data_IF_902109293026
#
_entry.id   IF_902109293026
#
_cell.length_a   1.000
_cell.length_b   1.000
_cell.length_c   1.000
_cell.angle_alpha   90.00
_cell.angle_beta   90.00
_cell.angle_gamma   90.00
#
_symmetry.space_group_name_H-M   'P 1'
#
loop_
_entity.id
_entity.type
_entity.pdbx_description
1 polymer ?
#
# COMPACT_ATOMS: atom_id res chain seq x y z
N UNK A 1 7.12 -2.29 45.80
CA UNK A 1 7.92 -1.21 46.54
C UNK A 1 8.15 -0.10 45.75
N UNK A 2 7.60 0.88 46.09
CA UNK A 2 7.43 1.97 44.81
C UNK A 2 8.57 2.82 45.81
N UNK A 3 9.69 3.25 44.99
CA UNK A 3 10.76 3.78 45.29
C UNK A 3 10.60 5.45 44.75
N UNK A 4 9.69 6.02 45.31
CA UNK A 4 10.11 7.37 45.59
C UNK A 4 11.10 8.06 45.13
N UNK A 5 12.09 8.38 43.84
CA UNK A 5 12.77 8.98 44.01
C UNK A 5 12.74 10.40 44.36
N UNK A 6 12.90 10.73 45.35
CA UNK A 6 12.53 12.17 46.28
C UNK A 6 13.71 13.16 44.81
N UNK A 7 13.33 14.08 43.96
CA UNK A 7 14.48 14.87 43.17
C UNK A 7 15.16 15.89 44.55
N UNK A 8 16.53 15.32 44.31
CA UNK A 8 17.24 16.43 45.11
C UNK A 8 17.22 17.85 44.50
N UNK A 9 16.34 18.51 44.53
CA UNK A 9 16.33 20.50 44.01
C UNK A 9 17.41 20.67 44.81
N UNK A 10 18.73 21.34 44.55
CA UNK A 10 19.58 21.62 45.32
C UNK A 10 19.00 23.22 45.98
N UNK A 11 18.08 23.94 45.36
CA UNK A 11 16.87 25.22 45.72
C UNK A 11 15.60 24.77 45.69
N UNK A 12 14.28 24.75 46.48
CA UNK A 12 13.33 24.52 46.59
C UNK A 12 13.11 25.96 45.71
N UNK A 13 12.04 25.82 44.77
CA UNK A 13 11.66 26.45 43.43
C UNK A 13 10.69 28.12 44.59
N UNK A 14 9.56 27.51 45.00
CA UNK A 14 9.22 28.24 46.54
C UNK A 14 10.07 28.94 47.47
N UNK A 15 11.41 29.46 47.44
CA UNK A 15 12.40 29.97 47.77
C UNK A 15 12.21 31.51 46.64
N UNK A 16 11.74 31.10 45.36
CA UNK A 16 12.62 32.31 44.67
C UNK A 16 10.76 33.72 44.52
N UNK A 17 10.96 34.50 44.18
CA UNK A 17 9.79 35.82 44.17
C UNK A 17 8.74 35.05 42.45
N UNK A 18 7.86 35.59 42.52
CA UNK A 18 6.76 34.73 41.51
C UNK A 18 7.57 34.90 40.28
N UNK A 19 7.93 36.17 39.63
CA UNK A 19 8.75 36.48 38.97
C UNK A 19 9.75 36.01 38.51
N UNK A 20 10.70 35.44 39.13
CA UNK A 20 11.81 34.47 38.84
C UNK A 20 11.08 33.08 38.84
N UNK A 21 10.48 32.55 39.90
CA UNK A 21 9.76 31.42 39.09
C UNK A 21 9.14 31.50 37.99
N UNK A 22 9.04 32.14 37.26
CA UNK A 22 7.93 32.23 35.99
C UNK A 22 9.23 32.06 34.75
N UNK A 23 10.39 32.65 35.23
CA UNK A 23 11.35 32.74 34.05
C UNK A 23 12.00 30.97 33.87
N UNK A 24 12.32 30.62 35.50
CA UNK A 24 13.20 28.99 35.38
C UNK A 24 11.37 28.15 35.21
N UNK A 25 10.77 28.45 35.32
CA UNK A 25 9.37 27.45 34.97
C UNK A 25 9.58 27.33 32.75
N UNK A 26 9.72 29.01 32.25
CA UNK A 26 9.85 28.77 31.05
C UNK A 26 10.99 28.26 30.80
N UNK A 27 12.15 28.36 31.19
CA UNK A 27 13.33 27.75 30.83
C UNK A 27 12.86 26.11 30.88
N UNK A 28 12.84 25.46 31.93
CA UNK A 28 12.22 24.19 32.18
C UNK A 28 11.48 23.70 31.10
N UNK A 29 10.26 24.38 30.44
CA UNK A 29 8.97 24.01 29.88
C UNK A 29 9.58 23.59 28.74
N UNK A 30 10.52 24.80 28.34
CA UNK A 30 11.34 24.79 26.69
C UNK A 30 12.63 23.63 26.56
N UNK A 31 12.50 23.78 27.52
CA UNK A 31 14.04 22.26 28.08
C UNK A 31 12.71 20.76 27.82
N UNK A 32 11.63 20.99 28.12
CA UNK A 32 10.75 19.86 28.59
C UNK A 32 10.01 19.65 26.90
N UNK A 33 9.43 20.66 26.17
CA UNK A 33 9.31 20.59 24.98
C UNK A 33 9.71 19.67 23.99
N UNK A 34 11.54 19.99 23.88
CA UNK A 34 12.69 19.46 23.42
C UNK A 34 12.20 17.87 23.40
N UNK A 35 11.80 17.70 24.74
CA UNK A 35 12.17 16.30 25.63
C UNK A 35 13.00 16.05 26.62
N UNK A 36 14.06 17.37 26.69
CA UNK A 36 15.38 17.39 27.65
C UNK A 36 14.05 17.60 28.59
N UNK A 37 15.00 16.80 30.11
CA UNK A 37 14.45 16.67 31.49
C UNK A 37 14.99 18.33 32.07
N UNK A 38 14.28 18.86 32.36
CA UNK A 38 14.67 20.12 33.21
C UNK A 38 15.01 20.23 34.79
N UNK A 39 15.21 21.12 35.31
CA UNK A 39 15.47 20.83 36.67
C UNK A 39 14.46 20.74 37.99
N UNK A 40 13.16 21.54 37.58
CA UNK A 40 12.38 21.24 38.56
C UNK A 40 10.96 20.16 37.59
N UNK A 41 10.76 20.26 36.13
CA UNK A 41 10.00 19.86 35.69
C UNK A 41 10.66 18.33 35.24
N UNK A 42 10.43 17.09 35.65
CA UNK A 42 11.06 15.80 35.33
C UNK A 42 9.87 14.91 34.45
N UNK A 43 10.64 14.81 33.22
CA UNK A 43 9.73 13.76 32.88
C UNK A 43 9.65 12.01 33.26
N UNK A 44 8.53 12.02 33.81
CA UNK A 44 8.23 10.28 34.02
C UNK A 44 7.97 9.60 32.71
N UNK A 45 8.48 8.64 31.98
CA UNK A 45 8.44 7.53 31.12
C UNK A 45 8.11 6.21 32.27
N UNK A 46 6.48 6.07 31.95
CA UNK A 46 6.50 4.16 32.78
C UNK A 46 6.79 3.68 31.12
N UNK A 47 7.65 2.97 31.63
CA UNK A 47 7.24 1.70 29.87
C UNK A 47 6.28 0.40 30.13
N UNK A 48 5.45 0.54 29.38
CA UNK A 48 4.38 -0.23 29.88
C UNK A 48 3.83 -0.72 28.76
N UNK A 49 2.74 -1.39 28.20
CA UNK A 49 1.79 -1.77 27.02
C UNK A 49 1.54 -0.25 26.38
N UNK A 50 0.60 0.53 27.21
CA UNK A 50 0.78 1.90 26.78
C UNK A 50 1.95 2.99 27.25
N UNK A 51 2.82 3.45 26.36
CA UNK A 51 3.72 4.51 26.86
C UNK A 51 2.95 5.64 27.49
N UNK A 52 3.22 5.32 28.85
CA UNK A 52 2.58 6.60 29.35
C UNK A 52 3.58 7.84 30.12
N UNK A 53 3.37 8.82 29.20
CA UNK A 53 4.63 9.99 29.86
C UNK A 53 3.92 10.88 30.86
N UNK A 54 4.32 10.61 31.65
CA UNK A 54 4.00 11.76 32.83
C UNK A 54 4.65 12.68 33.09
N UNK A 55 4.55 14.07 33.61
CA UNK A 55 5.42 15.11 34.38
C UNK A 55 5.28 15.63 35.49
N UNK A 56 6.32 15.61 35.98
CA UNK A 56 6.28 15.60 37.38
C UNK A 56 7.00 17.23 37.44
N UNK A 57 6.58 17.83 38.18
CA UNK A 57 6.29 19.69 38.97
C UNK A 57 6.57 19.63 40.12
N UNK A 58 7.95 20.21 40.74
CA UNK A 58 7.89 20.74 41.96
C UNK A 58 6.40 21.46 42.80
N UNK A 59 6.81 20.44 43.88
CA UNK A 59 5.39 20.97 44.57
C UNK A 59 5.08 22.22 45.05
N UNK A 60 6.76 22.89 45.73
CA UNK A 60 6.59 24.11 46.15
C UNK A 60 6.65 25.24 45.14
N UNK A 61 6.13 25.17 43.88
CA UNK A 61 5.65 26.27 42.91
C UNK A 61 4.49 26.54 43.19
N UNK A 62 4.85 28.07 42.37
CA UNK A 62 3.06 28.64 42.77
C UNK A 62 2.21 27.99 41.64
N UNK A 63 0.91 27.64 42.40
CA UNK A 63 -0.28 27.24 41.96
C UNK A 63 -0.74 27.79 40.57
N UNK A 64 -0.50 29.06 40.37
CA UNK A 64 -0.72 29.45 38.89
C UNK A 64 0.35 29.31 37.87
N UNK A 65 1.58 29.22 38.05
CA UNK A 65 2.35 28.93 37.15
C UNK A 65 2.46 27.47 36.95
N UNK A 66 2.00 26.61 38.14
CA UNK A 66 1.87 25.53 37.98
C UNK A 66 0.55 25.02 37.27
N UNK A 67 -0.62 25.17 37.37
CA UNK A 67 -1.45 25.26 36.29
C UNK A 67 -1.64 25.62 34.76
N UNK A 68 -0.76 26.28 34.79
CA UNK A 68 -0.01 27.08 33.46
C UNK A 68 0.88 26.22 32.41
N UNK A 69 1.90 25.67 32.75
CA UNK A 69 2.89 24.97 32.81
C UNK A 69 2.51 23.58 32.35
N UNK A 70 1.08 23.17 33.27
CA UNK A 70 0.74 21.80 32.96
C UNK A 70 -0.57 21.80 31.82
N UNK A 71 -0.84 23.08 31.47
CA UNK A 71 -1.64 22.88 30.10
C UNK A 71 -0.73 22.93 28.74
N UNK A 72 0.65 22.70 28.67
CA UNK A 72 1.46 23.19 27.72
C UNK A 72 2.22 21.39 27.67
N UNK A 73 1.76 20.35 28.79
CA UNK A 73 2.30 19.33 29.03
C UNK A 73 1.70 18.42 27.73
N UNK A 74 0.48 18.21 27.37
CA UNK A 74 -0.26 17.37 26.63
C UNK A 74 0.79 17.56 24.70
N UNK A 75 1.49 19.23 24.75
CA UNK A 75 1.92 19.20 23.76
C UNK A 75 3.25 18.47 23.09
N UNK A 76 3.79 18.71 24.91
CA UNK A 76 5.02 17.41 25.00
C UNK A 76 5.34 16.49 24.82
N UNK A 77 4.13 15.82 26.00
CA UNK A 77 3.65 14.45 25.47
C UNK A 77 3.64 13.53 23.84
N UNK A 78 2.70 14.39 23.10
CA UNK A 78 2.82 14.29 21.66
C UNK A 78 4.04 14.71 20.88
N UNK A 79 4.78 15.58 21.31
CA UNK A 79 6.34 15.60 20.70
C UNK A 79 7.00 14.49 20.77
N UNK A 80 7.25 13.70 22.22
CA UNK A 80 7.86 12.77 22.73
C UNK A 80 7.35 10.69 21.98
N UNK A 81 5.95 11.19 22.06
CA UNK A 81 5.24 9.61 21.12
C UNK A 81 5.58 9.92 19.90
N UNK A 82 5.91 11.05 19.06
CA UNK A 82 5.83 11.10 17.96
C UNK A 82 7.26 10.92 17.29
N UNK A 83 8.18 11.47 18.29
CA UNK A 83 9.69 10.73 17.87
C UNK A 83 10.26 9.38 18.60
N UNK A 84 9.84 8.88 20.31
CA UNK A 84 9.97 7.76 19.70
C UNK A 84 8.68 7.26 18.71
N UNK A 85 7.96 7.27 17.91
CA UNK A 85 7.80 6.60 17.34
C UNK A 85 8.42 6.61 15.67
N UNK A 86 9.11 7.89 15.48
CA UNK A 86 9.66 8.09 14.30
C UNK A 86 10.93 6.80 14.37
N UNK A 87 11.56 7.43 15.42
CA UNK A 87 12.59 6.59 15.62
C UNK A 87 12.72 4.43 15.85
N UNK A 88 11.58 4.14 16.41
CA UNK A 88 11.43 2.86 16.15
C UNK A 88 10.74 2.27 15.33
N UNK A 89 10.23 3.17 14.20
CA UNK A 89 9.38 2.78 12.65
C UNK A 89 10.58 2.90 11.78
N UNK A 90 11.89 3.80 11.81
CA UNK A 90 12.54 3.97 11.01
C UNK A 90 13.81 2.77 11.13
N UNK A 91 13.57 1.54 11.39
CA UNK A 91 13.87 0.71 10.71
C UNK A 91 13.58 -0.18 9.81
N UNK A 92 13.99 -0.84 8.52
CA UNK A 92 13.80 -1.57 7.68
C UNK A 92 13.03 -2.47 7.70
N UNK A 93 12.50 -2.79 8.84
CA UNK A 93 11.59 -3.77 8.64
C UNK A 93 10.10 -4.03 8.86
N UNK A 94 9.73 -2.00 9.09
CA UNK A 94 8.69 -1.41 9.35
C UNK A 94 7.57 -1.00 7.67
N UNK A 95 8.85 -1.83 6.63
CA UNK A 95 8.09 -1.74 5.05
C UNK A 95 7.88 0.23 5.13
N UNK A 96 7.60 -0.01 3.82
CA UNK A 96 7.82 1.39 2.71
C UNK A 96 6.76 2.97 3.20
N UNK A 97 5.76 2.38 3.20
CA UNK A 97 4.57 3.64 3.72
C UNK A 97 4.80 4.09 4.96
N UNK A 98 5.49 3.18 6.26
CA UNK A 98 6.03 3.65 7.03
C UNK A 98 7.05 4.63 7.09
N UNK A 99 7.98 4.05 6.84
CA UNK A 99 9.01 5.34 6.10
C UNK A 99 8.62 5.77 5.93
N UNK A 100 7.91 5.94 4.66
CA UNK A 100 7.73 7.32 4.06
C UNK A 100 6.72 8.57 5.37
N UNK A 101 5.65 7.31 5.97
CA UNK A 101 5.25 8.42 6.53
C UNK A 101 5.72 8.93 8.09
N UNK A 102 7.16 8.28 8.22
CA UNK A 102 8.03 8.86 9.62
C UNK A 102 8.71 10.11 8.62
N UNK A 103 9.27 9.61 7.87
CA UNK A 103 10.13 11.07 6.87
C UNK A 103 9.02 11.92 6.88
N UNK A 104 7.29 12.04 6.77
CA UNK A 104 6.72 13.72 6.65
C UNK A 104 6.54 13.72 8.24
N UNK A 105 6.32 12.94 9.24
CA UNK A 105 6.79 13.15 10.78
C UNK A 105 7.65 13.97 10.82
N UNK A 106 9.01 13.41 10.75
CA UNK A 106 10.37 14.17 10.84
C UNK A 106 10.59 15.56 10.55
N UNK A 107 10.25 15.97 9.20
CA UNK A 107 9.81 17.37 8.62
C UNK A 107 8.80 17.93 9.32
N UNK A 108 7.85 17.49 10.00
CA UNK A 108 6.84 18.17 10.77
C UNK A 108 7.73 18.42 12.45
N UNK A 109 8.47 17.65 12.58
CA UNK A 109 8.69 18.00 13.67
C UNK A 109 10.41 18.90 13.93
N UNK A 110 11.15 18.97 12.79
CA UNK A 110 11.46 20.30 12.33
C UNK A 110 10.86 21.73 12.64
N UNK A 111 10.10 21.95 11.90
CA UNK A 111 8.65 22.94 12.09
C UNK A 111 8.53 23.19 13.68
N UNK A 112 8.19 22.09 14.25
CA UNK A 112 7.63 22.56 15.78
C UNK A 112 9.06 22.73 16.56
N UNK A 113 10.40 22.51 16.49
CA UNK A 113 11.75 22.47 16.88
C UNK A 113 11.85 24.20 16.66
N UNK A 114 12.22 24.54 15.35
CA UNK A 114 11.69 26.08 14.52
C UNK A 114 11.05 26.77 15.63
N UNK A 115 10.01 26.54 16.04
CA UNK A 115 8.76 27.20 16.66
C UNK A 115 9.60 27.19 17.91
N UNK A 116 9.80 26.37 18.58
CA UNK A 116 10.76 25.71 20.10
C UNK A 116 11.96 26.95 19.74
N UNK A 117 12.59 27.40 19.18
CA UNK A 117 13.98 28.07 19.12
C UNK A 117 13.43 29.44 18.95
N UNK A 118 12.54 29.32 18.07
CA UNK A 118 11.64 31.09 18.11
C UNK A 118 11.50 31.41 19.50
N UNK A 119 10.82 30.79 20.26
CA UNK A 119 10.29 31.48 21.36
C UNK A 119 11.24 30.98 22.45
N UNK A 120 12.57 30.17 22.54
CA UNK A 120 13.46 30.35 23.11
C UNK A 120 14.28 31.66 23.17
N UNK A 121 14.36 32.36 21.72
CA UNK A 121 14.87 33.48 21.11
C UNK A 121 13.98 34.99 21.79
N UNK A 122 12.71 34.62 22.02
CA UNK A 122 11.86 35.69 22.53
C UNK A 122 12.43 35.38 24.35
N UNK A 123 12.20 34.60 24.85
CA UNK A 123 12.85 34.28 26.48
C UNK A 123 13.94 34.80 26.42
N UNK A 124 14.81 35.02 25.82
CA UNK A 124 16.26 35.16 25.63
C UNK A 124 16.37 37.26 25.58
N UNK A 125 15.50 37.42 25.06
CA UNK A 125 15.27 38.88 25.40
C UNK A 125 13.91 39.56 26.37
N UNK A 126 14.04 38.43 26.67
CA UNK A 126 12.96 39.05 28.24
C UNK A 126 11.84 39.37 27.90
N UNK A 127 11.08 39.11 26.53
CA UNK A 127 9.77 39.63 25.96
C UNK A 127 8.73 38.26 26.16
N UNK A 128 9.25 36.95 26.27
CA UNK A 128 8.09 36.09 26.71
C UNK A 128 7.93 35.84 28.36
N UNK A 129 5.95 35.70 28.44
CA UNK A 129 5.35 35.00 29.66
C UNK A 129 5.05 33.84 29.57
N UNK A 130 4.94 33.45 30.65
CA UNK A 130 4.65 31.68 30.45
C UNK A 130 2.69 32.09 29.50
N UNK A 131 2.31 32.77 30.18
CA UNK A 131 0.59 32.77 28.98
C UNK A 131 1.19 33.12 27.61
N UNK A 132 2.40 34.02 27.53
CA UNK A 132 2.58 33.93 25.79
C UNK A 132 3.09 33.05 25.11
N UNK A 133 3.71 32.16 25.88
CA UNK A 133 4.04 31.05 25.51
C UNK A 133 2.80 30.15 25.20
N UNK A 134 2.17 30.19 26.10
CA UNK A 134 1.03 29.36 25.90
C UNK A 134 -0.02 29.57 24.30
N UNK A 135 -0.30 31.32 24.52
CA UNK A 135 -1.26 31.05 23.24
C UNK A 135 -0.15 30.53 21.91
N UNK A 136 1.14 31.07 21.75
CA UNK A 136 2.01 30.76 20.51
C UNK A 136 1.48 29.17 20.20
N UNK A 137 1.75 28.42 21.78
CA UNK A 137 1.71 27.03 21.36
C UNK A 137 0.30 26.54 20.58
N UNK A 138 -0.63 27.50 20.98
CA UNK A 138 -2.25 26.56 20.60
C UNK A 138 -2.37 25.99 19.04
N UNK A 139 -1.83 26.95 18.02
CA UNK A 139 -2.08 26.41 16.77
C UNK A 139 -1.55 25.02 16.83
N UNK A 140 -0.03 24.77 16.92
CA UNK A 140 0.39 23.23 16.90
C UNK A 140 -0.15 21.94 18.12
N UNK A 141 -0.67 22.65 19.06
CA UNK A 141 -1.66 21.43 20.10
C UNK A 141 -2.28 20.25 19.66
N UNK A 142 -3.45 21.07 18.65
CA UNK A 142 -4.69 20.36 17.96
C UNK A 142 -3.58 19.32 17.07
N UNK A 143 -2.68 19.57 16.08
CA UNK A 143 -2.62 18.99 15.16
C UNK A 143 -1.39 17.92 15.92
N UNK A 144 -0.53 17.99 16.55
CA UNK A 144 0.73 16.92 17.07
C UNK A 144 -0.52 16.65 18.11
N UNK A 145 -1.92 16.92 18.84
CA UNK A 145 -2.51 15.62 19.47
C UNK A 145 -3.07 14.58 18.49
N UNK A 146 -3.78 14.99 17.31
CA UNK A 146 -4.45 14.48 16.42
C UNK A 146 -3.59 13.48 15.48
N UNK A 147 -2.22 13.59 15.35
CA UNK A 147 -1.33 12.98 15.18
C UNK A 147 -0.71 11.83 16.47
N UNK A 148 -0.62 11.93 17.60
CA UNK A 148 -0.24 11.29 18.57
C UNK A 148 -1.35 10.24 18.73
N UNK A 149 -2.76 10.32 18.45
CA UNK A 149 -3.74 9.44 18.71
C UNK A 149 -3.50 8.77 17.31
N UNK A 150 -3.57 8.95 16.21
CA UNK A 150 -2.80 8.00 14.89
C UNK A 150 -1.89 7.04 15.61
N UNK A 151 -0.58 7.23 15.49
CA UNK A 151 0.21 7.03 16.18
C UNK A 151 0.48 6.12 17.36
N UNK A 152 -0.47 6.47 18.16
CA UNK A 152 -0.67 5.17 19.68
C UNK A 152 -1.78 4.09 18.73
N UNK A 153 -2.71 4.35 18.24
CA UNK A 153 -3.40 3.58 17.50
C UNK A 153 -3.00 2.86 16.51
N UNK A 154 -1.53 2.76 15.55
CA UNK A 154 -0.73 2.59 14.56
C UNK A 154 0.34 1.43 15.61
N UNK A 155 0.75 2.27 16.77
CA UNK A 155 1.90 1.34 17.68
C UNK A 155 1.06 0.22 18.05
N UNK A 156 -0.24 0.20 18.68
CA UNK A 156 -0.48 -0.90 19.44
C UNK A 156 -1.23 -2.06 18.53
N UNK A 157 -1.81 -1.78 17.60
CA UNK A 157 -2.16 -2.76 16.59
C UNK A 157 -1.23 -3.33 15.55
N UNK A 158 0.36 -2.41 15.78
CA UNK A 158 1.57 -2.62 15.00
C UNK A 158 0.92 -3.02 13.69
N UNK A 159 0.57 -2.11 13.24
CA UNK A 159 -0.10 -1.81 11.84
C UNK A 159 1.33 -1.20 10.79
N UNK A 160 0.40 -1.65 9.75
CA UNK A 160 1.85 -1.70 8.08
C UNK A 160 1.09 -1.05 7.09
N UNK A 161 1.64 -0.96 5.97
CA UNK A 161 1.19 -0.75 4.98
C UNK A 161 -0.27 0.20 4.53
N UNK A 162 -0.79 -0.44 3.83
CA UNK A 162 -2.56 0.22 3.43
C UNK A 162 -3.26 0.58 4.67
N UNK A 163 -2.69 -0.13 5.97
CA UNK A 163 -3.57 -0.21 7.17
C UNK A 163 -3.23 1.12 7.53
N UNK A 164 -2.34 1.87 7.48
CA UNK A 164 -1.72 3.36 8.32
C UNK A 164 -2.56 4.18 7.31
N UNK A 165 -2.27 4.20 5.95
CA UNK A 165 -3.05 5.48 5.52
C UNK A 165 -4.71 5.24 5.28
N UNK A 166 -5.21 4.40 5.72
CA UNK A 166 -6.94 4.00 5.78
C UNK A 166 -6.97 4.30 7.71
N UNK A 167 -6.02 4.18 8.42
CA UNK A 167 -6.08 4.87 9.84
C UNK A 167 -6.08 6.49 9.46
N UNK A 168 -4.75 7.23 8.98
CA UNK A 168 -4.98 8.64 8.74
C UNK A 168 -5.81 8.95 8.40
N UNK A 169 -6.74 8.61 6.74
CA UNK A 169 -7.95 9.04 6.18
C UNK A 169 -9.42 8.83 7.39
N UNK A 170 -9.33 8.05 7.65
CA UNK A 170 -10.07 7.75 9.16
C UNK A 170 -10.16 8.94 10.66
N UNK A 171 -9.00 9.26 10.17
CA UNK A 171 -9.09 10.01 11.39
C UNK A 171 -9.12 11.49 10.82
N UNK A 172 -8.68 11.88 9.45
CA UNK A 172 -8.71 13.16 8.54
C UNK A 172 -10.48 13.52 8.79
N UNK A 173 -10.98 12.14 8.29
CA UNK A 173 -12.22 12.23 8.56
C UNK A 173 -13.04 12.87 9.59
N UNK A 174 -12.82 11.84 10.90
CA UNK A 174 -13.17 12.37 12.27
C UNK A 174 -12.90 13.91 12.71
N UNK A 175 -11.81 14.51 11.96
CA UNK A 175 -11.16 15.54 12.22
C UNK A 175 -12.07 16.79 11.07
N UNK A 176 -12.90 16.12 10.48
CA UNK A 176 -13.55 17.25 9.55
C UNK A 176 -13.88 18.40 9.69
N UNK A 177 -14.06 18.97 11.37
CA UNK A 177 -14.46 20.19 11.73
C UNK A 177 -13.36 20.95 11.85
N UNK A 178 -12.13 20.53 12.08
CA UNK A 178 -10.84 21.11 12.03
C UNK A 178 -10.45 21.68 10.24
N UNK A 179 -10.37 22.56 10.14
CA UNK A 179 -10.11 22.37 8.58
C UNK A 179 -8.36 22.69 8.33
N UNK A 180 -7.67 22.78 9.75
CA UNK A 180 -6.29 23.28 9.69
C UNK A 180 -5.97 21.39 9.84
N UNK A 181 -6.60 20.86 11.32
CA UNK A 181 -5.66 19.49 11.52
C UNK A 181 -6.01 18.47 10.37
N UNK A 182 -7.39 18.84 9.58
CA UNK A 182 -7.42 17.75 8.31
C UNK A 182 -6.65 18.21 6.93
N UNK A 183 -6.33 19.32 6.67
CA UNK A 183 -5.59 19.94 6.12
C UNK A 183 -3.69 18.80 5.97
N UNK A 184 -3.85 19.11 7.13
CA UNK A 184 -2.60 18.34 7.69
C UNK A 184 -2.41 16.71 7.41
N UNK A 185 -3.67 16.09 8.33
CA UNK A 185 -3.67 14.94 7.82
C UNK A 185 -3.32 14.17 6.60
N UNK A 186 -4.22 15.26 5.80
CA UNK A 186 -4.63 14.80 4.01
C UNK A 186 -3.34 15.11 3.54
N UNK A 187 -2.04 16.01 4.04
CA UNK A 187 -0.53 16.05 3.56
C UNK A 187 0.10 15.05 4.46
N UNK A 188 -0.09 14.25 4.89
CA UNK A 188 0.52 13.72 5.93
C UNK A 188 0.43 12.01 4.73
N UNK A 189 -0.88 11.85 4.54
CA UNK A 189 -2.01 10.76 3.97
C UNK A 189 -1.25 10.78 2.49
N UNK A 190 -0.88 12.00 1.91
CA UNK A 190 0.07 12.15 0.70
C UNK A 190 1.06 11.43 0.70
N UNK A 191 1.88 12.27 1.62
CA UNK A 191 3.19 12.03 1.60
C UNK A 191 3.47 10.02 2.05
N UNK A 192 2.66 9.88 2.89
CA UNK A 192 2.83 8.60 3.27
C UNK A 192 2.25 7.29 2.12
N UNK A 193 1.47 7.52 0.86
CA UNK A 193 1.07 7.25 -0.16
C UNK A 193 1.72 7.60 -0.84
N UNK A 194 2.81 7.96 -1.40
CA UNK A 194 3.94 8.51 -2.63
C UNK A 194 4.44 6.97 -2.67
N UNK A 195 5.04 6.48 -1.46
CA UNK A 195 5.44 5.06 -1.45
C UNK A 195 4.35 4.08 -2.13
N UNK A 196 3.43 3.82 -1.60
CA UNK A 196 2.64 2.96 -1.99
C UNK A 196 2.01 3.12 -4.29
N UNK A 197 1.80 4.56 -4.07
CA UNK A 197 1.68 4.58 -5.80
C UNK A 197 2.80 4.24 -6.68
N UNK A 198 4.04 4.41 -5.90
CA UNK A 198 4.98 4.18 -6.74
C UNK A 198 5.04 2.56 -7.27
N UNK A 199 5.11 1.39 -5.98
CA UNK A 199 4.59 0.31 -6.69
C UNK A 199 3.08 0.13 -7.38
N UNK A 200 2.08 0.83 -7.52
CA UNK A 200 0.95 0.71 -8.07
C UNK A 200 1.41 1.00 -9.34
N UNK A 201 2.00 2.42 -9.47
CA UNK A 201 2.31 2.69 -10.91
C UNK A 201 3.27 1.77 -11.80
N UNK A 202 4.37 0.91 -11.05
CA UNK A 202 4.85 -0.19 -11.23
C UNK A 202 3.75 -1.33 -11.96
N UNK A 203 2.90 -1.90 -11.49
CA UNK A 203 2.18 -2.84 -11.75
C UNK A 203 1.17 -2.19 -12.56
N UNK A 204 0.89 -1.02 -13.25
CA UNK A 204 -0.07 -0.66 -13.83
C UNK A 204 0.41 -0.12 -15.01
N UNK A 205 1.33 0.55 -15.10
CA UNK A 205 2.31 0.55 -16.35
C UNK A 205 2.80 -0.14 -16.87
N UNK A 206 3.56 -1.51 -16.09
CA UNK A 206 4.90 -2.42 -16.40
C UNK A 206 3.89 -3.57 -16.01
N UNK A 207 3.20 -3.77 -15.23
CA UNK A 207 2.36 -5.63 -14.71
C UNK A 207 3.53 -6.36 -13.68
N UNK A 208 4.61 -5.45 -13.10
CA UNK A 208 5.44 -5.77 -12.27
C UNK A 208 4.97 -5.51 -10.87
N UNK A 209 5.11 -6.36 -9.63
CA UNK A 209 5.31 -5.87 -8.83
C UNK A 209 6.42 -6.06 -7.94
N UNK A 210 6.87 -4.87 -7.20
CA UNK A 210 8.37 -4.55 -6.77
C UNK A 210 7.60 -4.09 -5.60
N UNK A 211 7.73 -4.95 -4.58
CA UNK A 211 7.61 -5.05 -3.15
C UNK A 211 8.28 -5.86 -2.48
N UNK A 212 9.26 -5.51 -1.75
CA UNK A 212 9.99 -6.37 -0.81
C UNK A 212 9.35 -6.61 0.89
N UNK A 213 8.51 -5.20 0.65
CA UNK A 213 7.73 -5.61 1.92
C UNK A 213 6.32 -6.88 1.81
N UNK A 214 5.94 -6.82 1.04
CA UNK A 214 4.47 -7.29 0.93
C UNK A 214 3.26 -6.50 1.59
N UNK A 215 3.42 -5.42 1.40
CA UNK A 215 2.74 -4.19 1.70
C UNK A 215 1.73 -3.88 0.79
N UNK A 216 1.79 -4.14 -0.44
CA UNK A 216 0.85 -4.25 -1.86
C UNK A 216 -0.10 -5.13 -1.19
N UNK A 217 -1.50 -4.78 -1.58
CA UNK A 217 -2.61 -5.26 -1.67
C UNK A 217 -3.07 -6.65 -2.75
N UNK A 218 -1.95 -6.47 -3.72
CA UNK A 218 -2.12 -7.30 -4.69
C UNK A 218 -0.52 -8.77 -4.58
N UNK A 219 -0.75 -9.92 -3.73
CA UNK A 219 -0.13 -11.05 -3.66
C UNK A 219 -0.19 -11.40 -5.17
N UNK A 220 1.13 -11.85 -5.61
CA UNK A 220 2.30 -13.04 -6.18
C UNK A 220 1.59 -14.30 -5.34
N UNK A 221 1.45 -14.94 -6.35
CA UNK A 221 1.62 -16.67 -6.04
C UNK A 221 2.78 -16.88 -6.50
N UNK A 222 3.99 -17.49 -6.00
CA UNK A 222 5.24 -17.40 -6.92
C UNK A 222 5.17 -19.22 -6.93
N UNK A 223 4.55 -20.12 -6.04
CA UNK A 223 4.38 -21.53 -6.11
C UNK A 223 3.75 -21.61 -7.59
N UNK A 224 3.17 -21.05 -8.42
CA UNK A 224 2.31 -21.05 -9.71
C UNK A 224 3.06 -21.07 -10.82
N UNK A 225 3.92 -22.05 -11.06
CA UNK A 225 5.07 -21.86 -12.46
C UNK A 225 3.98 -22.11 -13.83
N UNK A 226 4.33 -21.75 -14.83
CA UNK A 226 4.30 -21.91 -16.22
C UNK A 226 4.46 -23.12 -16.30
N UNK A 227 4.86 -24.10 -15.92
CA UNK A 227 5.02 -25.61 -16.17
C UNK A 227 3.50 -26.08 -15.36
N UNK A 228 2.61 -25.89 -14.75
CA UNK A 228 1.69 -25.97 -13.99
C UNK A 228 0.41 -26.12 -14.67
N UNK A 229 0.54 -24.71 -15.98
CA UNK A 229 -0.99 -25.11 -17.03
C UNK A 229 -0.69 -25.78 -17.97
N UNK A 230 0.26 -27.22 -18.02
CA UNK A 230 0.09 -28.02 -19.18
C UNK A 230 -1.14 -29.29 -18.16
N UNK A 231 -0.81 -29.23 -16.68
CA UNK A 231 -1.73 -29.94 -16.28
C UNK A 231 -3.30 -29.86 -15.78
N UNK A 232 -3.13 -28.23 -15.43
CA UNK A 232 -4.64 -27.48 -14.87
C UNK A 232 -5.16 -26.87 -16.13
N UNK A 233 -6.29 -27.88 -16.61
CA UNK A 233 -7.71 -27.51 -17.54
C UNK A 233 -8.61 -26.39 -17.03
N UNK A 234 -8.21 -25.90 -16.13
CA UNK A 234 -9.43 -25.20 -15.49
C UNK A 234 -8.48 -23.65 -14.97
N UNK A 235 -7.52 -23.41 -15.79
CA UNK A 235 -6.76 -21.89 -15.71
C UNK A 235 -6.63 -21.77 -14.54
N UNK A 236 -6.33 -22.06 -13.52
CA UNK A 236 -6.34 -22.16 -12.14
C UNK A 236 -5.10 -20.78 -11.90
N UNK A 237 -3.83 -21.18 -12.59
CA UNK A 237 -2.92 -20.35 -12.69
C UNK A 237 -3.08 -18.66 -13.10
N UNK A 238 -3.97 -18.65 -14.12
CA UNK A 238 -4.49 -17.06 -14.38
C UNK A 238 -5.85 -16.82 -13.22
N UNK A 239 -6.16 -17.46 -12.37
CA UNK A 239 -7.25 -16.95 -11.48
C UNK A 239 -6.43 -16.67 -10.21
N UNK A 240 -5.18 -17.77 -10.02
CA UNK A 240 -5.02 -17.74 -8.72
C UNK A 240 -3.90 -16.99 -8.42
N UNK A 241 -2.35 -16.75 -9.58
CA UNK A 241 -1.27 -16.16 -9.16
C UNK A 241 -1.31 -14.89 -9.00
N UNK A 242 -2.20 -13.88 -9.14
CA UNK A 242 -2.56 -12.77 -8.58
C UNK A 242 -3.83 -12.84 -7.73
N UNK A 243 -3.38 -12.46 -6.61
CA UNK A 243 -5.22 -12.06 -5.65
C UNK A 243 -5.07 -10.93 -4.68
N UNK A 244 -6.05 -10.40 -4.62
CA UNK A 244 -6.44 -9.34 -3.64
C UNK A 244 -6.41 -9.77 -2.28
N UNK A 245 -4.95 -9.02 -1.54
CA UNK A 245 -4.88 -9.05 0.07
C UNK A 245 -6.21 -8.08 1.06
N UNK A 246 -6.62 -8.80 2.46
CA UNK A 246 -7.12 -7.93 3.16
C UNK A 246 -6.30 -6.84 3.78
N UNK A 247 -6.46 -5.71 3.11
CA UNK A 247 -5.71 -4.67 3.17
C UNK A 247 -5.30 -3.56 2.14
N UNK A 248 -6.59 -3.19 1.20
CA UNK A 248 -7.11 -2.23 0.24
C UNK A 248 -6.96 -0.65 0.59
N UNK A 249 -6.64 0.48 0.47
CA UNK A 249 -6.75 1.16 0.80
C UNK A 249 -8.19 2.00 0.71
N UNK A 250 -8.61 2.62 1.53
CA UNK A 250 -10.10 2.70 1.13
C UNK A 250 -10.40 3.54 -0.22
N UNK A 251 -10.04 4.58 -0.61
CA UNK A 251 -9.46 5.42 -1.76
C UNK A 251 -9.41 4.64 -2.91
N UNK A 252 -8.89 3.16 -2.51
CA UNK A 252 -8.96 2.09 -4.18
C UNK A 252 -9.46 0.91 -4.43
N UNK A 253 -10.64 1.13 -2.78
CA UNK A 253 -11.39 -0.04 -2.67
C UNK A 253 -12.61 -0.24 -4.04
N UNK A 254 -12.95 0.81 -4.68
CA UNK A 254 -13.96 0.73 -5.47
C UNK A 254 -13.71 0.18 -7.12
N UNK A 255 -11.72 0.39 -7.16
CA UNK A 255 -11.18 0.36 -8.73
C UNK A 255 -10.03 -0.89 -8.16
N UNK A 256 -9.97 -1.62 -7.06
CA UNK A 256 -9.54 -2.51 -6.65
C UNK A 256 -9.23 -4.00 -8.39
N UNK A 257 -10.34 -4.17 -8.08
CA UNK A 257 -10.87 -5.15 -9.24
C UNK A 257 -10.41 -5.04 -10.01
N UNK A 258 -10.30 -3.22 -10.98
CA UNK A 258 -9.27 -2.73 -12.12
C UNK A 258 -8.22 -3.31 -12.36
N UNK A 259 -7.88 -2.36 -11.29
CA UNK A 259 -6.38 -2.45 -11.09
C UNK A 259 -5.48 -3.74 -10.94
N UNK A 260 -6.45 -4.65 -10.61
CA UNK A 260 -5.84 -6.58 -10.71
C UNK A 260 -6.06 -6.61 -12.15
N UNK A 261 -7.33 -6.80 -13.08
CA UNK A 261 -7.39 -7.27 -14.44
C UNK A 261 -6.55 -6.29 -15.05
N UNK A 262 -6.02 -4.78 -14.99
CA UNK A 262 -5.21 -4.30 -15.73
C UNK A 262 -3.76 -4.98 -15.90
N UNK A 263 -2.98 -5.37 -14.75
CA UNK A 263 -1.75 -5.83 -14.31
C UNK A 263 -1.74 -7.15 -14.87
N UNK A 264 -2.74 -7.67 -14.55
CA UNK A 264 -3.12 -9.37 -15.48
C UNK A 264 -3.10 -9.32 -17.20
N UNK A 265 -3.45 -8.40 -17.49
CA UNK A 265 -3.95 -8.53 -19.18
C UNK A 265 -1.83 -8.27 -19.48
N UNK A 266 -1.28 -7.06 -18.47
CA UNK A 266 0.24 -6.92 -19.22
C UNK A 266 0.90 -8.26 -18.79
N UNK A 267 0.34 -8.72 -17.74
CA UNK A 267 1.80 -9.85 -17.55
C UNK A 267 1.12 -11.22 -18.00
N UNK A 268 -0.30 -11.50 -18.97
CA UNK A 268 -0.34 -12.39 -19.43
C UNK A 268 0.43 -12.09 -20.88
N UNK A 269 0.52 -11.00 -21.76
CA UNK A 269 1.13 -10.50 -22.63
C UNK A 269 2.40 -10.79 -22.44
N UNK A 270 3.23 -10.17 -21.54
CA UNK A 270 4.98 -10.72 -20.92
C UNK A 270 5.03 -12.06 -21.24
N UNK A 271 4.33 -13.00 -20.40
CA UNK A 271 4.28 -13.97 -20.22
C UNK A 271 4.49 -15.21 -21.63
N UNK A 272 3.57 -14.21 -22.90
CA UNK A 272 3.61 -14.73 -24.17
C UNK A 272 5.07 -13.78 -24.67
N UNK A 273 5.86 -13.26 -24.18
CA UNK A 273 7.10 -12.60 -25.30
C UNK A 273 6.66 -11.25 -26.03
N UNK A 274 5.71 -10.86 -25.17
CA UNK A 274 5.36 -9.22 -25.90
C UNK A 274 5.28 -8.38 -24.65
N UNK A 275 6.56 -7.45 -24.43
CA UNK A 275 7.14 -6.54 -23.09
C UNK A 275 6.21 -5.32 -23.52
N UNK A 276 5.16 -5.54 -23.68
CA UNK A 276 4.34 -3.95 -23.91
C UNK A 276 4.13 -3.41 -22.42
N UNK A 277 4.56 -1.95 -22.55
CA UNK A 277 4.45 -0.98 -21.58
C UNK A 277 3.74 -0.08 -21.44
N UNK A 278 2.28 0.74 -20.91
CA UNK A 278 1.32 1.61 -21.37
C UNK A 278 1.75 2.63 -21.14
N UNK A 279 1.99 3.69 -22.45
CA UNK A 279 2.80 4.47 -23.17
C UNK A 279 2.19 5.79 -21.49
N UNK A 280 3.62 6.16 -20.50
CA UNK A 280 3.46 7.38 -19.66
C UNK A 280 2.72 8.68 -20.23
N UNK A 281 1.34 8.98 -20.06
CA UNK A 281 1.16 10.42 -20.47
C UNK A 281 1.86 11.04 -20.18
N UNK A 282 2.04 12.55 -20.53
CA UNK A 282 3.04 13.30 -20.44
C UNK A 282 2.74 14.21 -18.30
N UNK A 283 1.65 13.42 -18.08
CA UNK A 283 1.18 13.92 -16.53
C UNK A 283 1.46 12.83 -15.75
N UNK A 284 2.34 12.09 -15.73
CA UNK A 284 2.12 10.31 -15.22
C UNK A 284 2.58 10.11 -14.15
N UNK A 285 2.70 11.36 -12.97
CA UNK A 285 2.79 11.00 -11.88
C UNK A 285 1.40 10.91 -11.28
N UNK A 286 1.09 9.98 -10.87
CA UNK A 286 0.39 9.29 -10.10
C UNK A 286 0.42 9.79 -8.56
N UNK A 287 1.37 10.57 -8.22
CA UNK A 287 1.88 11.48 -6.74
C UNK A 287 1.61 12.68 -6.55
N UNK A 288 0.00 12.93 -7.29
CA UNK A 288 -0.80 13.99 -6.76
C UNK A 288 -1.79 13.22 -6.63
N UNK A 289 -1.49 13.14 -4.92
CA UNK A 289 -2.98 12.67 -4.05
C UNK A 289 -3.39 13.53 -3.49
N UNK A 290 -4.09 14.32 -3.84
CA UNK A 290 -4.66 15.81 -3.35
C UNK A 290 -6.04 16.59 -3.89
N UNK A 291 -6.64 16.32 -5.23
CA UNK A 291 -7.72 17.07 -5.02
C UNK A 291 -8.27 16.58 -6.61
N UNK A 292 -8.42 15.68 -7.51
CA UNK A 292 -8.79 15.72 -8.74
C UNK A 292 -8.91 14.60 -9.59
N UNK A 293 -9.22 13.91 -8.63
CA UNK A 293 -9.36 12.12 -8.81
C UNK A 293 -8.78 11.36 -10.51
N UNK A 294 -7.50 12.78 -10.47
CA UNK A 294 -6.82 12.34 -11.77
C UNK A 294 -5.97 11.15 -11.87
N UNK A 295 -5.76 10.48 -10.82
CA UNK A 295 -5.13 9.22 -10.36
C UNK A 295 -6.50 7.70 -11.08
N UNK A 296 -7.57 7.92 -10.66
CA UNK A 296 -8.49 7.49 -11.61
C UNK A 296 -8.62 7.44 -13.10
N UNK A 297 -8.23 8.51 -13.32
CA UNK A 297 -8.47 8.72 -14.98
C UNK A 297 -7.03 7.89 -15.62
N UNK A 298 -6.25 8.11 -15.18
CA UNK A 298 -4.87 7.69 -15.32
C UNK A 298 -4.86 6.16 -15.31
N UNK A 299 -5.46 5.28 -14.22
CA UNK A 299 -5.82 4.40 -13.92
C UNK A 299 -7.05 3.75 -15.07
N UNK A 300 -7.73 4.27 -15.37
CA UNK A 300 -8.92 3.94 -16.57
C UNK A 300 -8.12 3.50 -17.51
N UNK A 301 -7.27 4.77 -18.03
CA UNK A 301 -6.57 4.97 -19.61
C UNK A 301 -5.58 3.80 -19.60
N UNK A 302 -4.87 2.96 -18.54
CA UNK A 302 -4.11 2.38 -18.47
C UNK A 302 -4.73 1.18 -18.58
N UNK A 303 -6.03 0.80 -17.87
CA UNK A 303 -6.50 -0.64 -18.35
C UNK A 303 -7.64 -0.63 -19.75
N UNK A 304 -8.00 0.14 -20.18
CA UNK A 304 -8.46 0.60 -21.57
C UNK A 304 -7.24 0.16 -22.68
N UNK A 305 -5.89 0.71 -22.51
CA UNK A 305 -5.03 0.56 -23.40
C UNK A 305 -4.99 -1.33 -23.26
N UNK A 306 -4.73 -1.32 -21.61
CA UNK A 306 -3.97 -2.77 -21.68
C UNK A 306 -4.78 -4.05 -22.31
N UNK A 307 -6.50 -3.60 -22.29
CA UNK A 307 -7.31 -4.34 -22.54
C UNK A 307 -7.24 -4.27 -24.18
N UNK A 308 -7.29 -3.59 -24.85
CA UNK A 308 -7.47 -3.23 -26.21
C UNK A 308 -5.96 -4.00 -26.74
N UNK A 309 -4.99 -4.03 -26.19
CA UNK A 309 -3.83 -4.41 -26.53
C UNK A 309 -3.72 -6.18 -26.52
N UNK A 310 -4.30 -6.14 -25.40
CA UNK A 310 -4.40 -7.97 -25.09
C UNK A 310 -5.19 -8.51 -26.30
N UNK A 311 -6.34 -7.55 -26.36
CA UNK A 311 -7.78 -8.43 -27.32
C UNK A 311 -6.95 -8.52 -28.85
N UNK A 312 -6.36 -7.13 -29.27
CA UNK A 312 -6.15 -7.29 -31.03
C UNK A 312 -4.46 -8.15 -30.83
N UNK A 313 -3.58 -8.50 -29.41
CA UNK A 313 -3.06 -9.63 -29.57
C UNK A 313 -3.19 -10.55 -30.20
N UNK A 314 -4.78 -11.14 -29.19
CA UNK A 314 -5.04 -12.36 -29.29
C UNK A 314 -5.93 -12.65 -30.64
N UNK A 315 -6.69 -11.13 -30.78
CA UNK A 315 -7.55 -11.52 -32.50
C UNK A 315 -6.78 -11.73 -33.91
N UNK A 316 -5.19 -10.65 -33.76
CA UNK A 316 -4.65 -10.12 -34.98
C UNK A 316 -3.29 -10.87 -34.93
N UNK A 317 -2.80 -11.22 -33.87
CA UNK A 317 -1.32 -12.37 -34.10
C UNK A 317 -2.21 -13.85 -33.74
N UNK A 318 -2.72 -14.50 -32.73
CA UNK A 318 -2.95 -15.75 -32.77
C UNK A 318 -4.39 -16.33 -33.40
N UNK A 319 -5.24 -15.40 -34.11
CA UNK A 319 -6.19 -15.56 -35.29
C UNK A 319 -7.29 -16.15 -34.20
N UNK A 320 -7.49 -15.68 -33.11
CA UNK A 320 -8.59 -16.38 -32.44
C UNK A 320 -10.03 -16.35 -33.39
N UNK A 321 -10.03 -15.56 -34.31
CA UNK A 321 -11.37 -16.19 -35.21
C UNK A 321 -11.33 -16.93 -35.95
N UNK A 322 -9.79 -17.56 -36.98
CA UNK A 322 -9.76 -18.40 -37.36
C UNK A 322 -9.44 -20.15 -36.68
N UNK A 323 -8.98 -20.00 -35.27
CA UNK A 323 -9.02 -20.98 -34.36
C UNK A 323 -10.45 -21.24 -34.15
N UNK A 324 -11.25 -20.23 -33.67
CA UNK A 324 -12.66 -20.51 -33.40
C UNK A 324 -13.48 -21.40 -34.85
N UNK A 325 -13.21 -20.71 -36.20
CA UNK A 325 -13.82 -21.60 -37.25
C UNK A 325 -13.39 -22.41 -37.66
N UNK A 326 -12.08 -22.90 -37.42
CA UNK A 326 -11.70 -24.34 -36.99
C UNK A 326 -12.07 -25.29 -36.24
N UNK A 327 -12.30 -25.07 -34.77
CA UNK A 327 -13.04 -25.51 -33.95
C UNK A 327 -14.98 -25.74 -34.38
N UNK A 328 -15.85 -24.72 -34.93
CA UNK A 328 -16.78 -25.34 -35.51
C UNK A 328 -16.57 -26.06 -36.87
N UNK A 329 -15.54 -26.19 -37.73
CA UNK A 329 -15.39 -27.23 -39.25
C UNK A 329 -15.47 -28.46 -38.82
N UNK A 330 -14.26 -28.52 -37.85
CA UNK A 330 -14.38 -30.02 -37.20
C UNK A 330 -14.84 -30.64 -35.86
N UNK A 331 -15.19 -29.76 -34.65
CA UNK A 331 -15.79 -30.36 -33.73
C UNK A 331 -17.44 -30.18 -34.08
N UNK A 332 -17.81 -29.41 -34.49
CA UNK A 332 -19.30 -28.84 -35.00
C UNK A 332 -19.73 -29.75 -36.13
N UNK A 333 -18.57 -30.75 -36.37
CA UNK A 333 -19.29 -31.09 -38.15
C UNK A 333 -19.40 -29.90 -38.81
N UNK A 334 -18.90 -29.07 -39.18
CA UNK A 334 -19.76 -27.78 -40.44
C UNK A 334 -18.92 -27.97 -42.07
N UNK A 335 -17.80 -28.97 -41.95
CA UNK A 335 -17.70 -29.48 -43.19
C UNK A 335 -17.37 -31.36 -43.00
N UNK A 336 -18.17 -31.86 -42.95
CA UNK A 336 -18.01 -33.43 -42.78
C UNK A 336 -17.95 -34.02 -43.88
N UNK A 337 -17.02 -33.61 -44.50
CA UNK A 337 -16.52 -34.58 -45.88
C UNK A 337 -14.90 -35.50 -45.58
N UNK A 338 -14.26 -34.82 -44.45
CA UNK A 338 -13.06 -35.01 -43.87
C UNK A 338 -13.73 -36.64 -43.09
N UNK A 339 -14.95 -36.11 -41.94
CA UNK A 339 -15.14 -37.09 -41.37
C UNK A 339 -15.52 -38.40 -42.13
N UNK A 340 -16.55 -38.37 -43.07
CA UNK A 340 -16.70 -39.40 -43.83
C UNK A 340 -15.85 -40.39 -44.09
N UNK A 341 -14.67 -39.67 -45.01
CA UNK A 341 -13.43 -40.18 -45.86
C UNK A 341 -12.57 -40.75 -44.50
N UNK A 342 -12.16 -40.28 -43.16
CA UNK A 342 -11.74 -41.08 -41.91
C UNK A 342 -12.55 -42.31 -41.59
N UNK A 343 -13.57 -41.97 -41.58
CA UNK A 343 -14.62 -42.79 -40.80
C UNK A 343 -14.20 -44.41 -42.34
N UNK A 344 -13.93 -44.62 -43.28
CA UNK A 344 -14.36 -44.98 -44.40
C UNK A 344 -12.61 -45.80 -44.59
N UNK A 345 -11.16 -44.91 -44.54
CA UNK A 345 -9.75 -45.38 -44.23
C UNK A 345 -9.46 -46.04 -43.08
N UNK A 346 -10.17 -45.58 -41.86
CA UNK A 346 -10.03 -45.99 -40.30
C UNK A 346 -11.55 -47.19 -40.17
N UNK A 347 -11.79 -47.56 -40.26
CA UNK A 347 -13.02 -48.87 -40.48
C UNK A 347 -12.50 -50.02 -39.73
N UNK A 348 -11.60 -50.19 -40.31
CA UNK A 348 -10.52 -51.65 -39.69
C UNK A 348 -10.02 -51.66 -38.57
N UNK A 349 -9.68 -50.37 -38.14
CA UNK A 349 -8.64 -49.99 -37.35
C UNK A 349 -10.45 -49.65 -35.70
N UNK A 350 -11.09 -48.83 -36.12
CA UNK A 350 -12.21 -48.85 -35.63
C UNK A 350 -13.06 -49.26 -34.87
N UNK A 351 -12.96 -51.00 -36.21
CA UNK A 351 -13.74 -52.11 -35.45
C UNK A 351 -12.72 -52.93 -34.39
N UNK A 352 -11.63 -52.83 -33.57
CA UNK A 352 -10.97 -53.38 -32.87
C UNK A 352 -11.33 -52.86 -31.27
N UNK A 353 -10.92 -53.64 -30.79
CA UNK A 353 -11.56 -53.38 -29.14
C UNK A 353 -10.66 -52.20 -28.84
N UNK A 354 -11.21 -51.33 -27.98
CA UNK A 354 -10.17 -50.38 -27.60
C UNK A 354 -8.58 -50.32 -27.38
N UNK A 355 -8.83 -51.51 -26.33
CA UNK A 355 -7.13 -51.79 -25.66
C UNK A 355 -5.97 -52.29 -27.13
N UNK A 356 -6.95 -52.83 -28.38
CA UNK A 356 -6.09 -52.99 -29.16
C UNK A 356 -5.84 -51.99 -30.49
N UNK A 357 -6.49 -50.70 -30.42
CA UNK A 357 -6.22 -49.52 -31.38
C UNK A 357 -5.14 -49.27 -31.22
N UNK A 358 -4.43 -48.59 -31.92
CA UNK A 358 -3.19 -48.05 -32.33
C UNK A 358 -3.28 -46.40 -32.56
N UNK A 359 -3.37 -45.52 -31.27
CA UNK A 359 -3.46 -43.72 -31.20
C UNK A 359 -2.41 -43.39 -32.65
N UNK A 360 -1.19 -43.68 -32.49
CA UNK A 360 -0.83 -43.51 -33.99
C UNK A 360 -1.09 -43.93 -34.87
N UNK A 361 -1.60 -44.85 -35.38
CA UNK A 361 -1.98 -45.56 -36.43
C UNK A 361 -3.64 -44.38 -36.59
N UNK A 362 -4.29 -44.35 -35.86
CA UNK A 362 -5.53 -43.67 -36.00
C UNK A 362 -5.10 -42.42 -36.31
N UNK A 363 -4.23 -41.45 -35.74
CA UNK A 363 -3.19 -40.22 -35.70
C UNK A 363 -3.34 -40.14 -37.37
N UNK A 364 -2.11 -40.82 -37.96
CA UNK A 364 -1.87 -41.33 -39.03
C UNK A 364 -3.12 -41.07 -40.17
N UNK A 365 -3.84 -41.82 -40.00
CA UNK A 365 -5.29 -42.02 -41.19
C UNK A 365 -6.09 -40.58 -40.94
N UNK A 366 -6.20 -40.02 -39.66
CA UNK A 366 -6.75 -38.61 -39.14
C UNK A 366 -6.27 -37.26 -40.36
N UNK A 367 -4.69 -37.42 -40.56
CA UNK A 367 -4.00 -36.57 -41.13
C UNK A 367 -3.69 -36.97 -42.68
N UNK A 368 -4.30 -37.93 -43.06
CA UNK A 368 -4.52 -38.46 -44.32
C UNK A 368 -5.61 -37.73 -44.79
N UNK A 369 -7.14 -38.15 -44.21
CA UNK A 369 -8.21 -37.62 -44.51
C UNK A 369 -8.32 -36.34 -44.66
N UNK A 370 -7.74 -35.47 -43.69
CA UNK A 370 -7.34 -33.54 -43.67
C UNK A 370 -6.71 -33.19 -44.67
N UNK A 371 -5.73 -34.02 -45.32
CA UNK A 371 -5.02 -33.60 -46.59
C UNK A 371 -5.60 -33.65 -47.54
N UNK A 372 -6.56 -34.74 -47.64
CA UNK A 372 -6.93 -34.64 -48.93
C UNK A 372 -8.42 -34.19 -49.13
N UNK A 373 -8.72 -33.86 -48.40
CA UNK A 373 -10.20 -32.80 -48.40
C UNK A 373 -9.98 -31.55 -48.06
N UNK A 374 -11.71 -31.03 -48.32
CA UNK A 374 -11.34 -29.86 -48.03
C UNK A 374 -10.75 -28.94 -46.87
N UNK A 375 -10.85 -29.78 -45.73
CA UNK A 375 -10.44 -29.33 -44.59
C UNK A 375 -8.61 -29.10 -44.60
N UNK A 376 -7.89 -29.46 -46.11
CA UNK A 376 -6.52 -29.07 -46.05
C UNK A 376 -6.57 -27.56 -46.24
N UNK A 377 -7.65 -26.87 -47.17
CA UNK A 377 -7.53 -24.82 -46.79
C UNK A 377 -7.32 -24.46 -45.57
N UNK A 378 -7.77 -25.38 -44.29
CA UNK A 378 -7.55 -24.70 -42.87
C UNK A 378 -6.20 -24.56 -42.82
N UNK A 379 -5.37 -23.08 -42.28
CA UNK A 379 -4.54 -23.45 -41.84
C UNK A 379 -3.95 -23.69 -40.53
N UNK A 380 -5.42 -23.97 -39.68
CA UNK A 380 -5.08 -24.83 -38.32
C UNK A 380 -5.77 -26.80 -38.52
N UNK A 381 -6.09 -27.07 -39.44
CA UNK A 381 -6.10 -28.35 -39.82
C UNK A 381 -4.80 -29.14 -39.18
N UNK A 382 -3.97 -28.89 -39.15
CA UNK A 382 -2.60 -29.69 -37.91
C UNK A 382 -2.90 -29.93 -36.74
N UNK A 383 -3.90 -29.11 -36.15
CA UNK A 383 -4.26 -29.07 -35.03
C UNK A 383 -4.80 -30.19 -34.25
N UNK A 384 -5.27 -30.89 -35.28
CA UNK A 384 -6.30 -32.02 -34.88
C UNK A 384 -5.77 -33.24 -33.97
N UNK A 385 -6.18 -33.93 -32.92
CA UNK A 385 -5.17 -35.00 -32.69
C UNK A 385 -6.18 -35.80 -32.20
N UNK A 386 -5.79 -37.51 -32.03
CA UNK A 386 -6.82 -38.53 -32.15
C UNK A 386 -6.46 -38.81 -30.43
N UNK A 387 -7.17 -38.56 -29.67
CA UNK A 387 -7.41 -39.52 -28.20
C UNK A 387 -8.50 -40.29 -28.37
N UNK A 388 -7.92 -41.38 -27.70
CA UNK A 388 -8.80 -42.81 -26.91
C UNK A 388 -9.68 -42.44 -25.63
N UNK A 389 -10.53 -41.83 -25.73
CA UNK A 389 -10.97 -42.55 -23.84
C UNK A 389 -11.28 -42.79 -23.31
N UNK A 390 -10.53 -43.30 -22.44
CA UNK A 390 -10.59 -44.52 -21.32
C UNK A 390 -11.88 -44.49 -20.54
N UNK A 391 -13.17 -45.17 -20.62
CA UNK A 391 -14.09 -44.79 -19.73
C UNK A 391 -14.10 -45.27 -18.38
#
# INVERSE_FOLDING_TARGET
MNQTTVANFEKPIGCYSPSVQELIVIDDVLSAMVGIEGRYILIKTVRGKNDDISFLVDPSMDLALQELAKRIFPLCKSFLLIDQFVESRSQFQNGLVNHAFSAALRALLLDYQAMVAQLEHQFRFGRLSLQGLWFYCQPMMRSMQALSTVIQKASVNNISGSAVLNLLQSQAKAMAGDNAVRLMLEKMTQCASSAYMSILERWVYEGVIDDPYGEFFIAEDKSLQKESLTQDYEAKYWRQRYSLKDGIPSFLANIAGTILTTGRYLNVMRECGHNVQVPPSENSKLMSFGSNHQYLECIKAAYNFASSELLNLINDKYDLTGRLRSIKHYLLLDQGDFLVHFMDIARDELAKKPDEVSVEKLQSLLDLALRTTAAAADPFHEGLTCVVASN
#
